data_IF_961844962962
#
_entry.id   IF_961844962962
#
_cell.length_a   1.000
_cell.length_b   1.000
_cell.length_c   1.000
_cell.angle_alpha   90.00
_cell.angle_beta   90.00
_cell.angle_gamma   90.00
#
_symmetry.space_group_name_H-M   'P 1'
#
loop_
_entity.id
_entity.type
_entity.pdbx_description
1 polymer ?
#
# COMPACT_ATOMS: atom_id res chain seq x y z
N UNK A 1 -9.62 13.07 10.05
CA UNK A 1 -9.62 14.40 9.83
C UNK A 1 -7.93 14.73 10.46
N UNK A 2 -7.32 15.10 9.94
CA UNK A 2 -5.93 15.45 11.03
C UNK A 2 -5.93 17.20 11.39
N UNK A 3 -5.60 17.50 12.50
CA UNK A 3 -5.55 18.88 13.21
C UNK A 3 -4.38 18.65 13.50
N UNK A 4 -4.10 19.93 13.50
CA UNK A 4 -2.77 20.94 13.55
C UNK A 4 -2.02 20.63 15.54
N UNK A 5 -1.02 20.04 15.66
CA UNK A 5 -1.00 19.61 17.01
C UNK A 5 -0.49 18.37 17.34
N UNK A 6 -1.33 17.48 16.16
CA UNK A 6 -1.46 15.74 16.66
C UNK A 6 -0.37 15.40 16.89
N UNK A 7 -0.50 14.31 17.40
CA UNK A 7 0.60 13.37 17.56
C UNK A 7 0.38 12.65 16.08
N UNK A 8 1.36 12.45 15.21
CA UNK A 8 1.41 11.72 14.15
C UNK A 8 2.47 10.16 14.36
N UNK A 9 2.27 8.91 13.47
CA UNK A 9 3.13 7.97 13.19
C UNK A 9 3.32 7.72 12.14
N UNK A 10 4.21 8.01 11.44
CA UNK A 10 4.63 7.31 10.09
C UNK A 10 5.38 5.64 9.84
N UNK A 11 4.18 5.03 9.44
CA UNK A 11 4.16 4.03 8.72
C UNK A 11 5.13 3.62 6.75
N UNK A 12 5.71 2.52 7.16
CA UNK A 12 5.98 1.55 7.88
C UNK A 12 7.34 1.98 9.26
N UNK A 13 7.86 2.60 9.11
CA UNK A 13 9.30 3.35 9.56
C UNK A 13 8.79 3.11 11.50
N UNK A 14 7.19 3.20 11.98
CA UNK A 14 6.93 3.12 13.31
C UNK A 14 7.04 5.14 14.03
N UNK A 15 8.15 5.57 13.12
CA UNK A 15 8.47 7.34 13.38
C UNK A 15 7.61 8.00 14.11
N UNK A 16 7.23 8.50 15.15
CA UNK A 16 6.28 9.84 15.47
C UNK A 16 6.87 10.99 15.36
N UNK A 17 5.92 12.06 14.93
CA UNK A 17 6.37 13.49 15.16
C UNK A 17 4.81 14.31 15.38
N UNK A 18 5.07 15.51 15.74
CA UNK A 18 3.90 16.30 15.86
C UNK A 18 4.05 17.01 14.49
N UNK A 19 2.43 16.86 14.00
CA UNK A 19 1.57 17.52 13.26
C UNK A 19 2.13 19.64 13.61
N UNK A 20 2.98 20.12 13.06
CA UNK A 20 3.60 21.63 13.05
C UNK A 20 2.13 22.35 12.17
N UNK A 21 2.22 22.64 11.32
CA UNK A 21 1.25 22.99 10.41
C UNK A 21 0.83 22.23 9.60
N UNK A 22 -0.05 22.45 8.96
CA UNK A 22 -1.35 21.80 8.06
C UNK A 22 -1.12 23.10 6.56
N UNK A 23 -1.35 22.65 5.28
CA UNK A 23 -1.33 23.47 4.40
C UNK A 23 -2.54 22.78 3.17
N UNK A 24 -3.65 23.02 2.92
CA UNK A 24 -4.42 22.82 1.71
C UNK A 24 -4.79 23.93 0.52
N UNK A 25 -4.54 23.22 -0.51
CA UNK A 25 -4.86 25.12 -1.53
C UNK A 25 -4.18 26.14 -1.26
N UNK A 26 -2.88 25.40 -1.07
CA UNK A 26 -2.02 26.86 -0.96
C UNK A 26 -2.18 27.83 0.30
N UNK A 27 -3.34 27.11 1.39
CA UNK A 27 -3.81 28.18 2.43
C UNK A 27 -3.25 27.09 3.71
N UNK A 28 -2.96 28.28 4.99
CA UNK A 28 -2.56 27.35 6.40
C UNK A 28 -4.02 26.63 6.68
N UNK A 29 -4.20 25.47 6.90
CA UNK A 29 -5.63 24.83 7.57
C UNK A 29 -5.06 24.74 9.29
N UNK A 30 -6.21 24.52 10.39
CA UNK A 30 -5.85 24.29 10.68
C UNK A 30 -6.11 22.61 11.27
N UNK A 31 -6.91 22.28 10.49
CA UNK A 31 -8.23 21.03 10.35
C UNK A 31 -8.51 20.69 8.82
N UNK A 32 -8.19 19.40 8.56
CA UNK A 32 -8.55 19.20 7.21
C UNK A 32 -8.73 17.76 7.35
N UNK A 33 -10.58 17.41 6.51
CA UNK A 33 -11.09 16.44 6.23
C UNK A 33 -10.35 15.33 5.15
N UNK A 34 -11.23 13.90 5.14
CA UNK A 34 -10.80 13.15 4.04
C UNK A 34 -10.86 13.68 2.60
N UNK A 35 -10.15 13.27 1.69
CA UNK A 35 -9.91 13.66 0.02
C UNK A 35 -9.69 14.87 -0.31
N UNK A 36 -8.89 15.64 0.84
CA UNK A 36 -8.07 16.59 0.70
C UNK A 36 -6.69 16.59 0.37
N UNK A 37 -6.32 16.89 -0.86
CA UNK A 37 -4.39 17.24 -1.09
C UNK A 37 -4.03 17.66 -0.16
N UNK A 38 -3.01 17.46 0.95
CA UNK A 38 -2.59 18.36 1.95
C UNK A 38 -1.18 18.20 2.33
N UNK A 39 -0.35 19.42 2.46
CA UNK A 39 1.12 19.28 2.51
C UNK A 39 1.36 19.44 4.41
N UNK A 40 2.12 18.42 5.03
CA UNK A 40 2.07 18.46 6.30
C UNK A 40 3.58 18.94 6.55
N UNK A 41 3.47 19.53 8.13
CA UNK A 41 4.98 19.94 8.32
C UNK A 41 5.27 19.27 9.64
N UNK A 42 6.75 18.07 9.28
CA UNK A 42 6.53 16.94 10.33
C UNK A 42 8.23 17.25 11.01
N UNK A 43 8.37 18.17 11.72
CA UNK A 43 9.51 18.48 12.01
C UNK A 43 10.53 17.58 12.46
N UNK A 44 10.22 16.25 13.58
CA UNK A 44 11.10 15.46 13.70
C UNK A 44 11.22 14.29 13.15
N UNK A 45 11.13 14.13 11.70
CA UNK A 45 11.22 13.60 10.38
C UNK A 45 11.99 14.33 9.19
N UNK A 46 13.29 13.79 9.12
CA UNK A 46 14.49 14.14 8.22
C UNK A 46 13.41 13.51 6.83
N UNK A 47 13.85 14.45 5.95
CA UNK A 47 13.95 14.34 4.16
C UNK A 47 15.08 13.88 3.66
N UNK A 48 16.12 13.98 4.62
CA UNK A 48 17.87 13.58 4.25
C UNK A 48 17.88 12.30 4.92
N UNK A 49 18.06 11.20 3.71
CA UNK A 49 18.95 10.23 4.08
C UNK A 49 20.53 9.60 4.02
N UNK A 50 21.30 11.34 4.03
CA UNK A 50 22.52 11.33 3.92
C UNK A 50 22.80 10.80 5.24
N UNK A 51 22.95 9.93 6.25
CA UNK A 51 23.94 9.77 7.56
C UNK A 51 23.22 8.07 7.82
N UNK A 52 22.38 7.36 6.89
CA UNK A 52 21.86 6.24 7.81
C UNK A 52 20.35 6.84 8.58
N UNK A 53 20.12 7.76 8.54
CA UNK A 53 18.92 8.63 8.95
C UNK A 53 17.41 7.85 7.84
N UNK A 54 16.68 7.24 8.38
CA UNK A 54 15.21 6.62 8.03
C UNK A 54 14.56 7.73 7.16
N UNK A 55 14.61 8.36 6.27
CA UNK A 55 14.06 9.53 5.84
C UNK A 55 12.59 9.35 5.79
N UNK A 56 11.70 10.34 5.35
CA UNK A 56 10.22 10.05 4.73
C UNK A 56 10.27 9.74 3.23
N UNK A 57 9.47 8.94 3.10
CA UNK A 57 10.04 8.31 1.46
C UNK A 57 8.62 8.55 1.17
N UNK A 58 8.31 7.90 -0.56
CA UNK A 58 7.29 7.91 -1.37
C UNK A 58 6.53 6.45 -1.05
N UNK A 59 5.53 6.17 -0.77
CA UNK A 59 5.03 5.06 -0.11
C UNK A 59 4.49 5.01 1.22
N UNK A 60 5.27 5.84 2.11
CA UNK A 60 4.93 5.89 3.60
C UNK A 60 4.01 6.76 4.33
N UNK A 61 2.68 5.77 5.01
CA UNK A 61 1.69 6.44 5.30
C UNK A 61 2.24 7.04 6.67
N UNK A 62 1.36 8.64 7.15
CA UNK A 62 1.21 9.45 7.81
C UNK A 62 -0.32 9.14 8.42
N UNK A 63 -0.29 8.28 10.05
CA UNK A 63 -1.10 8.16 10.69
C UNK A 63 -1.65 8.42 11.94
N UNK A 64 -2.84 8.88 12.49
CA UNK A 64 -2.43 9.08 13.82
C UNK A 64 -1.76 7.79 14.91
N UNK A 65 -1.29 8.55 15.64
CA UNK A 65 -0.41 7.52 16.72
C UNK A 65 -1.75 6.36 17.50
N UNK A 66 -1.00 5.05 17.42
CA UNK A 66 -1.67 3.66 17.58
C UNK A 66 -2.68 3.66 17.28
N UNK A 67 -3.46 4.37 15.78
CA UNK A 67 -4.28 4.04 14.37
C UNK A 67 -4.10 2.34 13.99
N UNK A 68 -3.17 1.73 14.27
CA UNK A 68 -2.89 0.39 13.46
C UNK A 68 -1.16 -0.20 13.24
N UNK A 69 -1.01 -0.95 12.71
CA UNK A 69 0.35 -1.63 12.77
C UNK A 69 0.90 -2.57 11.93
N UNK A 70 2.15 -2.44 11.12
CA UNK A 70 2.19 -3.52 9.63
C UNK A 70 2.10 -4.97 9.99
N UNK A 71 2.11 -5.34 8.83
CA UNK A 71 1.96 -6.60 8.38
C UNK A 71 3.22 -7.04 7.82
N UNK A 72 3.63 -8.34 7.40
CA UNK A 72 4.16 -9.09 6.66
C UNK A 72 3.42 -9.93 5.95
N UNK A 73 2.03 -10.32 6.38
CA UNK A 73 0.81 -10.95 5.85
C UNK A 73 -0.84 -10.96 5.55
N UNK A 74 -1.07 -10.62 4.80
CA UNK A 74 -2.50 -10.30 4.93
C UNK A 74 -3.29 -10.95 3.95
N UNK A 75 -4.58 -11.02 4.47
CA UNK A 75 -5.48 -11.99 3.37
C UNK A 75 -6.31 -10.91 2.40
N UNK A 76 -6.56 -11.48 1.22
CA UNK A 76 -7.12 -10.38 0.20
C UNK A 76 -8.14 -11.29 -0.71
N UNK A 77 -9.08 -10.67 -0.94
CA UNK A 77 -10.00 -10.91 -2.30
C UNK A 77 -8.99 -10.72 -3.77
N UNK A 78 -8.41 -11.67 -4.32
CA UNK A 78 -7.73 -10.93 -6.07
C UNK A 78 -9.22 -11.36 -6.62
N UNK A 79 -8.78 -10.56 -7.84
CA UNK A 79 -9.41 -10.20 -8.71
C UNK A 79 -8.50 -10.55 -9.99
N UNK A 80 -8.74 -11.26 -11.07
CA UNK A 80 -8.22 -11.13 -12.12
C UNK A 80 -9.03 -10.77 -13.46
N UNK A 81 -8.91 -9.63 -13.66
CA UNK A 81 -10.16 -9.22 -14.83
C UNK A 81 -9.48 -9.64 -15.76
N UNK A 82 -11.24 -9.97 -16.89
CA UNK A 82 -10.59 -10.68 -18.46
C UNK A 82 -10.25 -9.90 -19.27
N UNK A 83 -10.77 -8.51 -19.21
CA UNK A 83 -9.93 -7.41 -20.29
C UNK A 83 -8.35 -7.16 -19.67
N UNK A 84 -7.64 -8.12 -19.10
CA UNK A 84 -6.56 -7.97 -19.74
C UNK A 84 -5.62 -8.72 -20.21
N UNK A 85 -6.79 -9.38 -21.32
CA UNK A 85 -6.16 -10.55 -22.51
C UNK A 85 -6.17 -9.88 -23.77
N UNK A 86 -6.09 -8.00 -23.80
CA UNK A 86 -6.34 -7.68 -25.35
C UNK A 86 -5.38 -6.86 -25.60
N UNK A 87 -4.13 -6.88 -25.23
CA UNK A 87 -3.19 -4.98 -25.59
C UNK A 87 -1.57 -6.36 -25.50
N UNK A 88 -0.97 -5.24 -25.78
CA UNK A 88 0.74 -5.86 -26.28
C UNK A 88 1.34 -6.01 -25.04
N UNK A 89 0.78 -5.73 -23.55
CA UNK A 89 1.04 -6.57 -22.22
C UNK A 89 0.04 -7.67 -21.46
N UNK A 90 -0.43 -8.36 -22.48
CA UNK A 90 -1.78 -9.43 -22.40
C UNK A 90 -0.62 -10.20 -21.77
N UNK A 91 -1.06 -11.16 -20.69
CA UNK A 91 -0.40 -11.80 -19.86
C UNK A 91 -1.55 -13.29 -19.89
N UNK A 92 -1.73 -13.50 -20.86
CA UNK A 92 -2.75 -14.75 -21.02
C UNK A 92 -2.10 -15.93 -20.29
N UNK A 93 -1.33 -16.17 -18.99
CA UNK A 93 -0.53 -16.73 -18.56
C UNK A 93 -1.53 -17.08 -17.25
N UNK A 94 -1.78 -18.04 -16.62
CA UNK A 94 -2.23 -18.15 -15.42
C UNK A 94 -1.41 -17.81 -14.69
N UNK A 95 -2.32 -16.76 -13.49
CA UNK A 95 -1.34 -16.11 -12.23
C UNK A 95 -1.23 -18.00 -11.01
N UNK A 96 -0.05 -18.02 -11.11
CA UNK A 96 0.37 -19.12 -9.94
C UNK A 96 0.54 -18.91 -8.91
N UNK A 97 0.07 -20.17 -7.76
CA UNK A 97 0.54 -20.07 -6.40
C UNK A 97 2.01 -19.60 -6.28
N UNK A 98 2.22 -18.90 -5.11
CA UNK A 98 3.59 -18.32 -4.78
C UNK A 98 4.69 -18.21 -5.33
N UNK A 99 3.86 -16.98 -6.78
CA UNK A 99 4.67 -16.40 -7.85
C UNK A 99 5.55 -14.56 -6.72
N UNK A 100 6.29 -14.13 -7.55
CA UNK A 100 6.83 -13.48 -6.87
C UNK A 100 6.19 -11.72 -7.78
N UNK A 101 5.53 -10.77 -7.34
CA UNK A 101 4.81 -9.75 -7.92
C UNK A 101 5.48 -8.54 -6.81
N UNK A 102 4.72 -7.42 -7.75
CA UNK A 102 4.79 -6.17 -6.83
C UNK A 102 3.56 -5.66 -6.54
N UNK A 103 3.10 -5.21 -5.58
CA UNK A 103 1.85 -5.08 -4.85
C UNK A 103 2.06 -3.60 -4.84
N UNK A 104 0.87 -2.77 -5.35
CA UNK A 104 0.56 -1.21 -5.41
C UNK A 104 -0.90 -0.56 -4.53
N UNK A 105 -0.13 -0.29 -3.70
CA UNK A 105 -1.10 0.74 -2.74
C UNK A 105 -1.04 1.51 -2.12
N UNK A 106 -2.31 2.73 -2.32
CA UNK A 106 -1.66 3.98 -1.90
C UNK A 106 -0.87 4.61 -2.72
N UNK A 107 0.33 4.95 -1.90
CA UNK A 107 1.32 5.68 -3.54
C UNK A 107 2.65 4.51 -3.69
N UNK A 108 2.76 3.65 -2.70
CA UNK A 108 3.92 2.59 -2.08
C UNK A 108 3.77 1.26 -3.31
N UNK A 109 4.53 0.58 -3.28
CA UNK A 109 5.16 -0.17 -4.23
C UNK A 109 6.00 -1.38 -3.08
N UNK A 110 5.37 -3.03 -2.94
CA UNK A 110 5.80 -3.52 -2.39
C UNK A 110 5.98 -4.69 -3.09
N UNK A 111 7.28 -5.59 -2.86
CA UNK A 111 7.39 -6.64 -2.95
C UNK A 111 6.37 -7.99 -2.26
N UNK A 112 6.17 -8.73 -2.77
CA UNK A 112 4.92 -10.01 -2.16
C UNK A 112 5.19 -11.25 -3.05
N UNK A 113 4.81 -12.14 -2.40
CA UNK A 113 4.62 -13.63 -3.08
C UNK A 113 2.59 -13.77 -2.60
N UNK A 114 2.06 -14.22 -3.66
CA UNK A 114 0.91 -14.26 -3.72
C UNK A 114 0.90 -16.05 -3.50
N UNK A 115 -0.15 -16.02 -2.34
CA UNK A 115 -0.35 -17.57 -1.85
C UNK A 115 -2.12 -17.88 -2.00
N UNK A 116 -2.29 -18.87 -2.88
CA UNK A 116 -3.76 -19.02 -2.81
C UNK A 116 -3.99 -20.09 -1.94
N UNK A 117 -5.53 -20.08 -1.13
CA UNK A 117 -5.75 -20.84 0.05
C UNK A 117 -5.96 -22.79 -0.90
N UNK A 118 -6.83 -22.43 -1.95
CA UNK A 118 -7.36 -23.34 -2.55
C UNK A 118 -7.05 -23.71 -3.65
N UNK A 119 -6.34 -22.75 -4.92
CA UNK A 119 -6.22 -22.71 -6.24
C UNK A 119 -4.87 -23.04 -6.60
N UNK A 120 -3.97 -23.73 -7.24
CA UNK A 120 -2.87 -24.18 -7.71
C UNK A 120 -2.75 -22.51 -8.80
N UNK A 121 -3.46 -22.03 -9.48
CA UNK A 121 -3.37 -21.11 -10.29
C UNK A 121 -4.88 -20.18 -10.20
N UNK A 122 -4.76 -19.05 -10.58
CA UNK A 122 -5.51 -18.02 -11.20
C UNK A 122 -5.41 -17.79 -12.66
N UNK A 123 -7.39 -17.96 -13.47
CA UNK A 123 -7.19 -17.57 -14.91
C UNK A 123 -8.20 -15.88 -14.84
N UNK A 124 -7.63 -15.71 -16.20
CA UNK A 124 -8.27 -14.36 -16.57
C UNK A 124 -10.26 -14.62 -15.85
N UNK A 125 -10.59 -13.51 -15.56
CA UNK A 125 -11.98 -13.71 -15.17
C UNK A 125 -12.39 -14.23 -13.55
N UNK A 126 -11.23 -14.50 -12.80
CA UNK A 126 -11.71 -15.73 -11.90
C UNK A 126 -10.85 -14.61 -11.01
N UNK A 127 -11.90 -14.99 -9.40
CA UNK A 127 -11.28 -14.54 -8.41
C UNK A 127 -11.03 -15.75 -7.20
N UNK A 128 -10.04 -15.35 -6.33
CA UNK A 128 -9.42 -16.21 -4.56
C UNK A 128 -9.09 -15.17 -4.16
N UNK A 129 -9.62 -15.93 -2.89
CA UNK A 129 -9.17 -15.62 -1.54
C UNK A 129 -6.96 -16.09 -1.49
N UNK A 130 -6.60 -15.29 -1.43
CA UNK A 130 -5.20 -15.52 -1.21
C UNK A 130 -4.66 -14.60 0.24
N UNK A 131 -3.40 -15.15 0.64
CA UNK A 131 -2.47 -14.42 1.19
C UNK A 131 -1.47 -13.45 0.41
N UNK A 132 -1.28 -12.62 0.71
CA UNK A 132 0.19 -11.54 0.01
C UNK A 132 1.10 -11.34 1.13
N UNK A 133 1.90 -12.35 1.33
CA UNK A 133 3.08 -12.13 2.26
C UNK A 133 4.01 -10.92 1.09
N UNK A 134 4.40 -10.30 2.29
CA UNK A 134 5.29 -9.41 1.52
C UNK A 134 6.82 -9.30 2.80
N UNK A 135 8.00 -8.94 1.36
CA UNK A 135 9.22 -9.52 1.73
C UNK A 135 9.50 -8.17 3.07
N UNK A 136 8.84 -6.81 2.82
CA UNK A 136 9.20 -6.21 4.09
C UNK A 136 7.93 -5.74 4.44
N UNK A 137 7.67 -5.33 6.04
CA UNK A 137 6.29 -4.72 6.45
C UNK A 137 5.58 -4.15 5.76
N UNK A 138 4.54 -4.00 5.63
CA UNK A 138 3.78 -2.95 4.94
C UNK A 138 2.47 -2.28 5.34
N UNK A 139 1.67 -1.24 5.79
CA UNK A 139 0.57 -1.03 6.36
C UNK A 139 -0.86 -0.46 5.56
N UNK A 140 -0.97 -2.02 5.88
CA UNK A 140 -2.82 -1.66 5.33
C UNK A 140 -3.73 -2.06 5.77
N UNK A 141 -4.71 -1.59 5.58
CA UNK A 141 -6.24 -1.70 5.92
C UNK A 141 -7.36 -2.37 5.25
N UNK A 142 -8.17 -3.33 6.34
CA UNK A 142 -8.83 -4.14 5.43
C UNK A 142 -10.16 -2.89 5.04
N UNK A 143 -10.59 -3.22 3.62
CA UNK A 143 -11.05 -2.51 2.63
C UNK A 143 -9.76 -1.77 1.39
N UNK A 144 -8.90 -1.58 2.15
CA UNK A 144 -8.12 -0.91 0.50
C UNK A 144 -7.72 -1.94 -0.59
N UNK A 145 -7.65 -0.51 -1.62
CA UNK A 145 -7.44 -1.54 -3.12
C UNK A 145 -6.24 -1.38 -3.28
N UNK A 146 -5.78 -2.39 -4.20
CA UNK A 146 -4.60 -2.94 -4.73
C UNK A 146 -4.16 -3.17 -5.72
N UNK A 147 -3.58 -3.05 -6.29
CA UNK A 147 -2.97 -3.23 -8.21
C UNK A 147 -1.71 -4.48 -7.77
N UNK A 148 -2.10 -5.72 -8.49
CA UNK A 148 -0.46 -6.48 -8.28
C UNK A 148 0.04 -6.00 -10.09
N UNK A 149 1.34 -6.01 -10.06
CA UNK A 149 1.52 -6.08 -11.26
C UNK A 149 3.06 -6.99 -11.40
N UNK A 150 3.70 -7.66 -12.38
CA UNK A 150 4.30 -8.25 -12.48
C UNK A 150 6.01 -7.84 -12.08
N UNK A 151 7.06 -8.54 -11.73
CA UNK A 151 8.21 -8.21 -11.40
C UNK A 151 8.77 -6.87 -11.95
N UNK A 152 8.93 -6.74 -13.37
CA UNK A 152 9.49 -6.00 -13.98
C UNK A 152 8.22 -4.94 -13.82
N UNK A 153 7.29 -4.63 -13.68
CA UNK A 153 6.18 -3.39 -13.73
C UNK A 153 5.93 -3.19 -14.97
N UNK A 154 6.05 -4.36 -16.10
CA UNK A 154 5.16 -4.46 -17.06
C UNK A 154 4.15 -4.38 -17.52
N UNK A 155 3.44 -5.52 -16.82
CA UNK A 155 1.96 -5.72 -16.76
C UNK A 155 1.34 -5.53 -15.73
N UNK A 156 0.10 -5.45 -15.57
CA UNK A 156 -1.05 -5.65 -14.56
C UNK A 156 -1.34 -7.21 -14.62
N UNK A 157 -1.32 -7.91 -13.45
CA UNK A 157 -2.15 -8.99 -13.22
C UNK A 157 -3.10 -9.49 -12.96
N UNK A 158 -3.36 -8.46 -11.79
CA UNK A 158 -4.72 -8.69 -10.91
C UNK A 158 -4.59 -7.22 -10.37
N UNK A 159 -5.80 -7.13 -9.48
CA UNK A 159 -6.06 -6.09 -8.12
C UNK A 159 -6.96 -6.70 -7.08
N UNK A 160 -7.39 -6.11 -6.45
CA UNK A 160 -8.53 -6.55 -5.22
C UNK A 160 -8.52 -5.62 -3.93
N UNK A 161 -9.04 -6.30 -3.21
CA UNK A 161 -9.43 -5.65 -1.46
C UNK A 161 -8.70 -6.53 -0.85
N UNK A 162 -8.16 -5.96 0.27
CA UNK A 162 -7.54 -6.36 1.67
C UNK A 162 -8.92 -6.70 2.30
N UNK A 163 -9.15 -7.65 2.66
CA UNK A 163 -10.28 -8.57 3.82
C UNK A 163 -9.53 -8.41 5.02
N UNK A 164 -8.21 -8.70 5.75
CA UNK A 164 -7.99 -8.79 6.59
C UNK A 164 -6.57 -8.38 6.38
N UNK A 165 -5.81 -7.00 7.00
CA UNK A 165 -4.57 -6.47 7.56
C UNK A 165 -3.89 -7.70 8.57
N UNK A 166 -4.43 -9.20 9.09
CA UNK A 166 -3.45 -9.96 9.66
C UNK A 166 -3.74 -11.46 9.34
N UNK A 167 -2.75 -12.16 8.55
CA UNK A 167 -2.95 -12.95 7.95
C UNK A 167 -1.67 -14.24 8.93
#
# INVERSE_FOLDING_TARGET
TLDRGQSVCLQPSGRTSRLRSIQAHNADAESVGPGTRTAVNLPDLSHDTSHGAVGVARGDIVMLEGSGETSDAIDVLLERSSRLDGGQYSVNRPLKNSIRVRVHFGSGNFPARILFREKKELLPGENEIAELRFETPAFVMAGDRFIVRDWPEQATLAGGVVLDERA
#
